data_IF_189039125161
#
_entry.id   IF_189039125161
#
_cell.length_a   1.000
_cell.length_b   1.000
_cell.length_c   1.000
_cell.angle_alpha   90.00
_cell.angle_beta   90.00
_cell.angle_gamma   90.00
#
_symmetry.space_group_name_H-M   'P 1'
#
loop_
_entity.id
_entity.type
_entity.pdbx_description
1 polymer ?
#
# COMPACT_ATOMS: atom_id res chain seq x y z
N UNK A 1 5.79 -5.05 -15.34
CA UNK A 1 4.74 -4.88 -15.24
C UNK A 1 3.97 -3.36 -14.47
N UNK A 2 2.76 -3.18 -15.26
CA UNK A 2 2.11 -1.40 -14.74
C UNK A 2 2.22 -1.82 -13.19
N UNK A 3 1.96 -0.52 -12.70
CA UNK A 3 1.60 -0.18 -11.35
C UNK A 3 0.19 0.87 -11.17
N UNK A 4 -0.76 0.35 -10.89
CA UNK A 4 -1.98 0.95 -10.77
C UNK A 4 -2.39 1.41 -9.79
N UNK A 5 -2.27 3.01 -9.11
CA UNK A 5 -2.52 2.90 -7.69
C UNK A 5 -4.22 3.46 -7.66
N UNK A 6 -4.89 2.93 -7.02
CA UNK A 6 -6.26 3.37 -6.79
C UNK A 6 -6.46 4.53 -6.02
N UNK A 7 -7.83 5.20 -6.17
CA UNK A 7 -7.80 6.19 -5.98
C UNK A 7 -7.37 6.87 -4.17
N UNK A 8 -8.19 5.80 -3.87
CA UNK A 8 -8.25 5.37 -1.84
C UNK A 8 -6.56 5.72 -1.50
N UNK A 9 -6.20 4.06 -2.24
CA UNK A 9 -4.51 4.42 -1.87
C UNK A 9 -3.87 5.33 -1.99
N UNK A 10 -3.86 5.75 -3.15
CA UNK A 10 -2.99 7.25 -3.53
C UNK A 10 -3.50 8.30 -2.40
N UNK A 11 -4.46 8.54 -2.00
CA UNK A 11 -4.99 9.45 -0.84
C UNK A 11 -4.35 9.19 0.42
N UNK A 12 -4.03 8.08 0.82
CA UNK A 12 -3.58 7.63 1.93
C UNK A 12 -2.26 8.18 2.02
N UNK A 13 -1.60 7.76 0.94
CA UNK A 13 -0.14 7.98 0.57
C UNK A 13 0.39 9.50 1.11
N UNK A 14 -0.69 9.96 -0.16
CA UNK A 14 -0.52 11.92 0.23
C UNK A 14 -0.78 11.73 1.95
N UNK A 15 -1.82 11.80 2.42
CA UNK A 15 -1.81 11.59 4.06
C UNK A 15 -0.74 11.65 4.54
N UNK A 16 -0.10 10.31 4.54
CA UNK A 16 1.06 9.87 5.27
C UNK A 16 2.58 10.74 4.81
N UNK A 17 2.81 11.29 3.54
CA UNK A 17 3.63 12.28 3.33
C UNK A 17 3.37 13.97 3.56
N UNK A 18 1.86 14.19 3.99
CA UNK A 18 1.74 15.57 4.26
C UNK A 18 2.14 14.95 5.96
N UNK A 19 1.50 14.13 6.72
CA UNK A 19 2.08 14.11 8.12
C UNK A 19 3.47 13.96 8.24
N UNK A 20 4.11 13.66 7.68
CA UNK A 20 6.00 13.29 7.97
C UNK A 20 6.20 14.80 7.06
N UNK A 21 5.93 15.27 6.32
CA UNK A 21 6.22 16.65 6.15
C UNK A 21 6.19 17.45 7.21
N UNK A 22 4.99 17.25 7.94
CA UNK A 22 4.36 18.26 8.69
C UNK A 22 5.71 18.26 10.09
N UNK A 23 5.60 16.80 10.82
CA UNK A 23 5.96 16.52 11.94
C UNK A 23 7.62 15.93 12.02
N UNK A 24 8.07 15.66 10.75
CA UNK A 24 9.68 15.66 10.67
C UNK A 24 10.54 16.17 9.87
N UNK A 25 9.55 17.26 8.97
CA UNK A 25 10.49 17.85 8.10
C UNK A 25 10.67 17.12 6.52
N UNK A 26 11.22 17.97 5.66
CA UNK A 26 11.11 17.92 4.36
C UNK A 26 12.37 16.47 4.26
N UNK A 27 13.65 16.46 4.70
CA UNK A 27 14.78 15.48 4.64
C UNK A 27 14.01 13.92 5.16
N UNK A 28 12.97 13.91 6.38
CA UNK A 28 12.87 12.73 6.46
C UNK A 28 11.06 12.24 5.49
N UNK A 29 10.84 12.99 4.92
CA UNK A 29 9.65 13.17 3.85
C UNK A 29 10.46 12.57 2.26
N UNK A 30 11.19 13.11 2.18
CA UNK A 30 12.27 12.87 0.63
C UNK A 30 12.31 11.19 0.75
N UNK A 31 13.18 10.64 2.31
CA UNK A 31 13.45 9.91 2.60
C UNK A 31 12.38 8.67 2.47
N UNK A 32 11.16 8.95 2.98
CA UNK A 32 10.01 8.09 2.81
C UNK A 32 9.51 7.49 1.61
N UNK A 33 9.30 8.83 0.39
CA UNK A 33 9.54 9.09 -0.59
C UNK A 33 10.10 7.83 -1.43
N UNK A 34 11.52 8.14 -1.11
CA UNK A 34 12.59 7.59 -2.02
C UNK A 34 12.26 5.65 -1.73
N UNK A 35 11.80 5.35 -0.29
CA UNK A 35 11.78 4.05 0.33
C UNK A 35 10.52 3.62 -1.15
N UNK A 36 9.49 4.52 -0.82
CA UNK A 36 8.14 4.08 -1.36
C UNK A 36 8.13 3.90 -2.54
N UNK A 37 9.03 4.71 -3.38
CA UNK A 37 9.27 4.60 -4.94
C UNK A 37 10.02 3.41 -5.36
N UNK A 38 11.47 3.08 -4.38
CA UNK A 38 11.90 1.46 -4.19
C UNK A 38 10.91 0.45 -4.16
N UNK A 39 10.12 0.37 -3.72
CA UNK A 39 9.38 -0.75 -2.90
C UNK A 39 8.29 -1.05 -4.28
N UNK A 40 8.11 0.10 -4.66
CA UNK A 40 7.04 0.38 -6.27
C UNK A 40 7.80 -0.35 -7.57
N UNK A 41 9.08 0.27 -7.43
CA UNK A 41 9.72 -0.87 -8.68
C UNK A 41 10.27 -1.80 -8.15
N UNK A 42 10.36 -2.00 -7.40
CA UNK A 42 10.76 -4.08 -6.93
C UNK A 42 9.63 -4.93 -7.22
N UNK A 43 8.22 -3.82 -6.78
CA UNK A 43 7.06 -4.75 -6.72
C UNK A 43 6.86 -5.32 -8.42
N UNK A 44 7.24 -3.89 -9.25
CA UNK A 44 6.68 -3.74 -11.02
C UNK A 44 7.69 -5.52 -11.31
N UNK A 45 8.92 -5.39 -10.61
CA UNK A 45 10.22 -6.86 -10.98
C UNK A 45 9.57 -7.51 -10.59
N UNK A 46 8.86 -8.18 -9.36
CA UNK A 46 8.72 -9.31 -8.51
C UNK A 46 7.43 -8.88 -7.78
N UNK A 47 6.34 -9.50 -8.87
CA UNK A 47 4.90 -9.49 -8.50
C UNK A 47 4.13 -10.33 -7.25
N UNK A 48 5.20 -11.13 -6.99
CA UNK A 48 5.07 -12.12 -5.76
C UNK A 48 5.88 -11.47 -4.04
N UNK A 49 6.24 -9.99 -4.12
CA UNK A 49 7.12 -9.72 -3.22
C UNK A 49 6.56 -9.84 -1.89
N UNK A 50 5.68 -9.46 -1.86
CA UNK A 50 4.35 -9.22 -0.12
C UNK A 50 4.05 -10.71 -0.47
N UNK A 51 3.98 -10.96 1.00
CA UNK A 51 3.11 -12.27 1.04
C UNK A 51 1.49 -12.12 1.03
N UNK A 52 0.79 -13.39 1.09
CA UNK A 52 -0.48 -13.13 0.73
C UNK A 52 -0.99 -12.64 2.03
N UNK A 53 -2.03 -11.06 2.06
CA UNK A 53 -1.83 -10.28 3.61
C UNK A 53 -3.49 -11.67 3.77
N UNK A 54 -3.27 -11.66 5.35
CA UNK A 54 -4.12 -12.78 6.22
C UNK A 54 -5.53 -12.06 6.32
N UNK A 55 -5.67 -10.62 6.09
CA UNK A 55 -6.87 -10.38 6.75
C UNK A 55 -7.93 -9.69 6.00
N UNK A 56 -7.48 -10.18 4.53
CA UNK A 56 -7.93 -9.95 3.43
C UNK A 56 -8.06 -11.56 2.33
N UNK A 57 -7.86 -12.69 3.45
CA UNK A 57 -7.91 -13.35 2.54
C UNK A 57 -9.36 -14.28 2.31
N UNK A 58 -10.66 -14.18 2.95
CA UNK A 58 -11.24 -14.17 2.25
C UNK A 58 -12.14 -13.21 1.14
N UNK A 59 -11.03 -12.44 0.74
CA UNK A 59 -11.74 -11.69 -0.60
C UNK A 59 -12.29 -12.16 -1.63
N UNK A 60 -12.65 -11.97 -2.76
CA UNK A 60 -12.53 -12.80 -3.81
C UNK A 60 -11.51 -12.70 -4.94
N UNK A 61 -10.50 -12.11 -4.66
CA UNK A 61 -8.96 -12.02 -5.08
C UNK A 61 -8.22 -12.31 -4.41
N UNK A 62 -6.90 -13.02 -4.55
CA UNK A 62 -6.05 -12.88 -3.87
C UNK A 62 -4.39 -11.66 -3.62
N UNK A 63 -5.21 -10.96 -2.40
CA UNK A 63 -4.77 -9.93 -1.67
C UNK A 63 -3.25 -10.09 -1.51
N UNK A 64 -2.06 -9.19 -1.22
CA UNK A 64 -0.86 -9.50 -0.52
C UNK A 64 -0.69 -8.11 -0.67
N UNK A 65 0.63 -7.96 0.56
CA UNK A 65 1.07 -6.54 1.19
C UNK A 65 2.16 -6.77 1.58
N UNK A 66 3.41 -5.71 1.22
CA UNK A 66 4.39 -5.46 1.15
C UNK A 66 5.14 -4.85 2.42
N UNK A 67 5.79 -4.54 2.95
CA UNK A 67 5.81 -3.01 4.31
C UNK A 67 7.54 -2.23 2.97
N UNK A 68 6.97 -1.16 3.49
CA UNK A 68 7.79 -0.27 3.12
C UNK A 68 8.61 0.32 3.77
N UNK A 69 8.28 0.64 4.76
CA UNK A 69 9.34 0.87 5.98
C UNK A 69 8.97 1.19 7.06
N UNK A 70 8.50 -0.28 7.87
CA UNK A 70 8.25 -0.55 8.90
C UNK A 70 6.95 -0.42 9.63
N UNK A 71 6.27 0.99 9.00
CA UNK A 71 5.23 1.49 9.62
C UNK A 71 4.02 1.59 8.33
N UNK A 72 4.50 1.13 7.41
CA UNK A 72 3.31 0.88 6.41
C UNK A 72 3.50 -0.19 5.51
N UNK A 73 1.95 -0.58 4.76
CA UNK A 73 2.08 -1.71 3.65
C UNK A 73 1.65 -1.08 2.76
N UNK A 74 2.26 -1.78 1.54
CA UNK A 74 1.10 -1.53 0.13
C UNK A 74 0.31 -2.47 0.18
N UNK A 75 -1.03 -2.49 0.02
CA UNK A 75 -2.03 -3.93 -0.18
C UNK A 75 -1.93 -3.46 -1.69
N UNK A 76 -1.78 -5.25 -2.47
CA UNK A 76 -2.25 -5.07 -3.57
C UNK A 76 -2.12 -6.16 -4.30
N UNK A 77 -2.94 -6.34 -5.72
CA UNK A 77 -3.36 -7.93 -6.26
C UNK A 77 -3.14 -7.68 -7.69
N UNK A 78 -2.46 -8.80 -8.23
CA UNK A 78 -1.61 -9.15 -9.43
C UNK A 78 -3.28 -9.42 -10.74
N UNK A 79 -3.45 -8.68 -11.77
CA UNK A 79 -4.20 -8.50 -12.85
C UNK A 79 -3.56 -8.52 -13.69
N UNK A 80 -3.49 -9.27 -14.41
CA UNK A 80 -2.91 -9.93 -15.64
C UNK A 80 -1.40 -9.31 -15.67
N UNK A 81 -1.15 -8.17 -16.57
CA UNK A 81 0.12 -7.43 -16.80
C UNK A 81 0.15 -6.47 -15.38
N UNK A 82 -0.76 -5.80 -14.66
CA UNK A 82 -0.43 -4.72 -13.72
C UNK A 82 -0.76 -5.51 -12.29
N UNK A 83 0.18 -4.62 -11.71
CA UNK A 83 -0.09 -4.49 -9.90
C UNK A 83 -1.20 -3.68 -9.74
N UNK A 84 -2.57 -3.69 -9.03
CA UNK A 84 -3.58 -3.08 -8.61
C UNK A 84 -2.78 -2.81 -7.22
N UNK A 85 -2.57 -1.42 -7.12
CA UNK A 85 -2.20 -0.72 -5.54
C UNK A 85 -3.84 -0.28 -5.34
N UNK A 86 -4.69 -1.15 -3.80
CA UNK A 86 -5.72 -0.99 -3.58
C UNK A 86 -5.66 0.17 -2.46
N UNK A 87 -4.80 -0.02 -1.56
CA UNK A 87 -4.89 0.32 -0.09
C UNK A 87 -3.31 0.69 0.28
N UNK A 88 -2.76 1.59 1.04
CA UNK A 88 -2.04 1.88 1.77
C UNK A 88 -2.49 1.81 3.91
N UNK A 89 -1.43 1.22 3.73
CA UNK A 89 -2.10 0.79 5.67
C UNK A 89 -0.92 1.15 7.01
N UNK A 90 -1.46 1.46 7.86
CA UNK A 90 -0.42 2.11 8.65
C UNK A 90 -0.06 0.39 9.38
N UNK A 91 0.87 -0.21 10.07
CA UNK A 91 1.10 -0.94 10.39
C UNK A 91 0.98 -1.20 12.11
N UNK A 92 1.14 -0.20 12.62
CA UNK A 92 0.38 0.27 14.13
C UNK A 92 -1.23 0.36 14.39
N UNK A 93 -1.87 0.66 13.44
CA UNK A 93 -3.13 0.86 13.02
C UNK A 93 -3.93 -1.28 13.52
N UNK A 94 -5.57 -1.10 13.84
CA UNK A 94 -5.80 -2.60 13.94
C UNK A 94 -5.92 -3.04 12.49
N UNK A 95 -5.52 -4.40 12.07
CA UNK A 95 -5.41 -4.54 10.74
C UNK A 95 -7.19 -4.83 10.49
N UNK A 96 -7.95 -5.59 11.31
CA UNK A 96 -9.13 -5.80 10.86
C UNK A 96 -9.47 -4.68 10.49
N UNK A 97 -9.85 -3.45 10.97
CA UNK A 97 -10.08 -2.14 10.91
C UNK A 97 -10.02 -1.33 9.35
N UNK A 98 -8.72 -2.08 9.00
CA UNK A 98 -8.12 -1.21 7.78
C UNK A 98 -8.80 -2.19 6.83
N UNK A 99 -8.46 -3.68 7.22
CA UNK A 99 -9.14 -4.44 5.93
C UNK A 99 -10.99 -4.30 5.59
N UNK A 100 -11.40 -3.91 6.66
CA UNK A 100 -12.48 -3.99 6.40
C UNK A 100 -13.21 -2.46 5.87
N UNK A 101 -12.06 -1.07 5.41
CA UNK A 101 -12.24 -0.01 4.87
C UNK A 101 -11.81 -0.27 3.36
N UNK A 102 -10.47 -1.21 3.31
CA UNK A 102 -10.47 -1.62 1.92
C UNK A 102 -11.66 -2.10 1.10
N UNK A 103 -12.49 -3.13 1.72
CA UNK A 103 -13.24 -3.62 1.28
C UNK A 103 -14.25 -2.53 0.94
N UNK A 104 -14.81 -2.01 1.86
CA UNK A 104 -15.44 -1.03 1.54
C UNK A 104 -15.31 0.15 0.48
N UNK A 105 -14.17 0.48 0.13
CA UNK A 105 -13.66 1.43 -0.67
C UNK A 105 -14.13 0.55 -2.17
N UNK A 106 -13.39 -0.45 -1.99
CA UNK A 106 -13.56 -1.19 -3.07
C UNK A 106 -14.86 -1.48 -3.84
N UNK A 107 -15.95 -1.73 -2.80
CA UNK A 107 -17.57 -2.13 -3.27
C UNK A 107 -18.33 -0.39 -3.39
N UNK A 108 -17.40 0.89 -3.53
CA UNK A 108 -18.42 2.14 -3.72
C UNK A 108 -17.59 2.55 -5.40
#
# INVERSE_FOLDING_TARGET
MRIVWYPEAAKRLRQVVSYIQTEYGSKSCAKFLKEAYRTERLLARNPCLGPVEPFLADAPVQYRSVVVNRLNKIVYWIDGDAIEIVDFWDTRREPQKQAQQTIDSLKS
#
